data_IF_969707919787
#
_entry.id   IF_969707919787
#
_cell.length_a   1.000
_cell.length_b   1.000
_cell.length_c   1.000
_cell.angle_alpha   90.00
_cell.angle_beta   90.00
_cell.angle_gamma   90.00
#
_symmetry.space_group_name_H-M   'P 1'
#
loop_
_entity.id
_entity.type
_entity.pdbx_description
1 polymer ?
#
# COMPACT_ATOMS: atom_id res chain seq x y z
N UNK A 1 1.47 -25.68 -81.52
CA UNK A 1 1.91 -24.26 -81.09
C UNK A 1 2.46 -24.12 -80.35
N UNK A 2 3.48 -23.52 -80.80
CA UNK A 2 5.34 -23.70 -79.50
C UNK A 2 5.16 -22.48 -78.53
N UNK A 3 5.37 -22.66 -77.46
CA UNK A 3 6.08 -21.74 -75.95
C UNK A 3 6.87 -21.92 -75.93
N UNK A 4 8.32 -21.03 -76.23
CA UNK A 4 9.55 -21.43 -75.73
C UNK A 4 9.72 -20.89 -74.72
N UNK A 5 10.47 -21.66 -74.04
CA UNK A 5 11.05 -21.42 -72.40
C UNK A 5 12.47 -20.44 -72.56
N UNK A 6 12.29 -19.82 -71.61
CA UNK A 6 13.21 -18.50 -71.77
C UNK A 6 14.19 -18.97 -70.12
N UNK A 7 15.61 -19.68 -70.53
CA UNK A 7 16.19 -19.83 -69.11
C UNK A 7 16.90 -18.70 -69.05
N UNK A 8 17.18 -18.23 -68.24
CA UNK A 8 18.08 -16.81 -67.60
C UNK A 8 18.65 -17.52 -66.15
N UNK A 9 20.38 -17.66 -66.36
CA UNK A 9 21.22 -17.62 -65.20
C UNK A 9 21.03 -17.19 -64.74
N UNK A 10 20.80 -16.61 -63.39
CA UNK A 10 21.34 -15.72 -62.37
C UNK A 10 22.77 -16.31 -61.67
N UNK A 11 23.83 -15.61 -61.57
CA UNK A 11 25.01 -15.66 -60.85
C UNK A 11 24.47 -15.33 -59.38
N UNK A 12 24.84 -16.63 -58.73
CA UNK A 12 24.96 -16.37 -57.00
C UNK A 12 26.69 -16.02 -56.72
N UNK A 13 26.58 -14.41 -56.48
CA UNK A 13 27.58 -14.24 -55.87
C UNK A 13 27.63 -14.19 -54.10
N UNK A 14 28.62 -15.04 -53.80
CA UNK A 14 28.91 -15.32 -52.08
C UNK A 14 29.02 -14.82 -51.79
N UNK A 15 28.54 -13.81 -50.99
CA UNK A 15 29.44 -12.57 -50.22
C UNK A 15 29.40 -13.43 -48.45
N UNK A 16 30.34 -13.86 -48.20
CA UNK A 16 30.21 -13.99 -46.53
C UNK A 16 30.94 -13.04 -45.70
N UNK A 17 29.69 -12.90 -44.83
CA UNK A 17 29.36 -11.66 -44.12
C UNK A 17 30.17 -12.70 -42.62
N UNK A 18 31.18 -11.81 -42.42
CA UNK A 18 31.87 -12.30 -41.25
C UNK A 18 30.55 -11.57 -40.14
N UNK A 19 30.49 -12.37 -39.26
CA UNK A 19 29.89 -11.92 -38.09
C UNK A 19 30.87 -11.88 -37.66
N UNK A 20 30.79 -10.70 -36.97
CA UNK A 20 31.58 -10.43 -35.59
C UNK A 20 30.76 -10.27 -34.60
N UNK A 21 30.86 -11.48 -33.63
CA UNK A 21 30.55 -11.49 -32.29
C UNK A 21 30.64 -10.53 -31.48
N UNK A 22 30.25 -9.53 -31.28
CA UNK A 22 30.50 -8.70 -30.08
C UNK A 22 29.77 -9.01 -29.26
N UNK A 23 30.19 -9.65 -28.32
CA UNK A 23 29.68 -9.65 -26.18
C UNK A 23 29.07 -8.54 -25.92
N UNK A 24 27.85 -8.05 -26.95
CA UNK A 24 27.21 -6.90 -25.96
C UNK A 24 26.60 -7.52 -24.65
N UNK A 25 27.70 -6.96 -23.36
CA UNK A 25 27.29 -7.48 -22.45
C UNK A 25 25.28 -7.10 -22.03
N UNK A 26 24.59 -8.46 -21.83
CA UNK A 26 22.93 -7.82 -21.82
C UNK A 26 22.79 -6.69 -20.89
N UNK A 27 22.34 -5.26 -21.33
CA UNK A 27 22.13 -4.16 -20.82
C UNK A 27 21.88 -4.38 -19.45
N UNK A 28 22.21 -3.74 -18.49
CA UNK A 28 22.17 -4.29 -17.05
C UNK A 28 20.07 -3.69 -17.26
N UNK A 29 19.20 -4.56 -16.32
CA UNK A 29 18.00 -4.47 -16.33
C UNK A 29 17.46 -3.78 -15.74
N UNK A 30 16.98 -2.52 -16.16
CA UNK A 30 16.78 -1.81 -15.84
C UNK A 30 15.86 -1.83 -14.27
N UNK A 31 16.30 -1.26 -13.12
CA UNK A 31 16.11 -1.60 -11.53
C UNK A 31 14.78 -1.72 -11.26
N UNK A 32 13.99 -2.85 -11.36
CA UNK A 32 12.46 -2.48 -11.57
C UNK A 32 12.29 -2.26 -10.03
N UNK A 33 13.04 -0.84 -9.32
CA UNK A 33 12.44 -0.96 -7.98
C UNK A 33 11.02 -0.27 -8.23
N UNK A 34 10.14 -0.72 -7.27
CA UNK A 34 8.93 -0.20 -6.65
C UNK A 34 9.33 1.50 -6.51
N UNK A 35 8.60 2.28 -6.91
CA UNK A 35 9.02 3.82 -7.12
C UNK A 35 7.93 3.97 -5.31
N UNK A 36 9.23 3.80 -4.95
CA UNK A 36 8.60 4.55 -3.40
C UNK A 36 7.54 5.75 -3.16
N UNK A 37 6.49 5.80 -2.56
CA UNK A 37 5.74 7.26 -3.07
C UNK A 37 6.58 8.27 -1.97
N UNK A 38 6.79 9.63 -2.41
CA UNK A 38 7.67 10.57 -1.71
C UNK A 38 8.95 10.41 -2.66
N UNK A 39 9.90 11.47 -1.93
CA UNK A 39 11.06 12.09 -2.81
C UNK A 39 12.37 10.51 -1.73
N UNK A 40 13.07 10.13 -2.62
CA UNK A 40 14.34 9.19 -2.13
C UNK A 40 14.87 9.22 -1.29
N UNK A 41 14.58 10.79 0.25
CA UNK A 41 15.59 11.04 0.67
C UNK A 41 14.65 11.26 2.20
N UNK A 42 13.66 10.97 2.45
CA UNK A 42 12.73 11.88 3.44
C UNK A 42 11.51 10.35 3.69
N UNK A 43 12.25 9.12 4.12
CA UNK A 43 11.45 8.21 4.78
C UNK A 43 11.21 8.97 6.16
N UNK A 44 9.55 8.63 6.75
CA UNK A 44 9.10 8.05 7.89
C UNK A 44 9.75 7.50 8.44
N UNK A 45 10.72 7.33 9.66
CA UNK A 45 11.55 6.30 10.67
C UNK A 45 10.79 5.25 11.34
N UNK A 46 9.90 6.56 12.17
CA UNK A 46 9.44 6.37 13.25
C UNK A 46 7.63 6.79 13.07
N UNK A 47 6.81 6.28 13.82
CA UNK A 47 5.26 6.84 14.11
C UNK A 47 5.30 6.50 15.40
N UNK A 48 4.45 7.23 16.21
CA UNK A 48 4.39 7.07 17.63
C UNK A 48 2.64 7.67 18.45
N UNK A 49 2.02 7.33 18.51
CA UNK A 49 0.83 7.43 19.04
C UNK A 49 0.78 7.78 20.34
N UNK A 50 -0.35 9.06 20.93
CA UNK A 50 -0.50 9.37 22.50
C UNK A 50 -2.12 9.85 21.75
N UNK A 51 -2.66 9.31 23.27
CA UNK A 51 -3.89 8.84 23.11
C UNK A 51 -4.49 7.93 23.83
N UNK A 52 -5.82 7.47 23.56
CA UNK A 52 -6.55 6.39 23.94
C UNK A 52 -6.70 5.41 22.38
N UNK A 53 -6.18 5.41 21.85
CA UNK A 53 -6.49 4.53 20.12
C UNK A 53 -5.98 3.45 20.09
N UNK A 54 -7.43 2.71 20.93
CA UNK A 54 -7.43 1.01 20.59
C UNK A 54 -6.86 0.59 19.05
N UNK A 55 -6.37 -0.27 19.07
CA UNK A 55 -5.77 -1.07 17.36
C UNK A 55 -4.94 -0.46 16.49
N UNK A 56 -4.30 1.14 16.91
CA UNK A 56 -3.19 1.52 16.31
C UNK A 56 -1.82 0.97 16.83
N UNK A 57 -0.82 0.97 15.61
CA UNK A 57 0.43 0.63 16.15
C UNK A 57 1.23 1.48 15.76
N UNK A 58 2.58 1.26 17.20
CA UNK A 58 3.69 2.63 16.93
C UNK A 58 4.16 1.73 16.23
N UNK A 59 5.08 2.15 15.34
CA UNK A 59 6.12 1.64 14.21
C UNK A 59 7.36 2.40 14.24
N UNK A 60 8.31 1.21 13.96
CA UNK A 60 9.92 1.94 13.47
C UNK A 60 9.99 1.12 12.24
N UNK A 61 10.56 2.25 11.17
CA UNK A 61 11.45 1.45 10.05
C UNK A 61 12.75 1.59 10.15
N UNK A 62 13.54 0.52 9.44
CA UNK A 62 15.03 0.07 8.59
C UNK A 62 14.82 0.54 7.32
N UNK A 63 15.49 1.46 6.57
CA UNK A 63 15.79 1.43 5.00
C UNK A 63 16.75 1.24 4.76
N UNK A 64 17.31 0.37 3.72
CA UNK A 64 18.40 0.49 2.72
C UNK A 64 18.21 0.54 1.24
N UNK A 65 18.89 1.39 0.96
CA UNK A 65 19.15 1.56 -0.60
C UNK A 65 17.40 2.02 -1.31
N UNK A 66 16.63 3.47 -0.15
CA UNK A 66 15.33 3.48 -0.39
C UNK A 66 14.22 2.64 -0.38
N UNK A 67 14.62 1.21 0.23
CA UNK A 67 13.93 0.51 0.42
C UNK A 67 13.57 -0.17 2.17
N UNK A 68 12.06 -0.23 2.25
CA UNK A 68 12.27 -0.47 3.65
C UNK A 68 12.42 -1.84 3.76
N UNK A 69 13.14 -2.07 4.84
CA UNK A 69 14.23 -4.01 4.96
C UNK A 69 13.44 -4.22 6.26
N UNK A 70 13.00 -3.31 7.45
CA UNK A 70 12.31 -4.05 8.47
C UNK A 70 11.83 -3.40 8.96
N UNK A 71 10.47 -3.08 9.39
CA UNK A 71 9.90 -2.58 10.65
C UNK A 71 8.90 -3.67 11.87
N UNK A 72 9.49 -2.54 12.99
CA UNK A 72 8.83 -3.42 14.14
C UNK A 72 7.56 -2.34 14.24
N UNK A 73 6.67 -3.25 14.36
CA UNK A 73 5.63 -2.53 15.18
C UNK A 73 4.43 -2.93 16.38
N UNK A 74 4.83 -1.83 17.58
CA UNK A 74 4.48 -1.99 18.57
C UNK A 74 2.76 -1.66 18.92
N UNK A 75 1.65 -2.82 19.32
CA UNK A 75 0.61 -2.63 19.57
C UNK A 75 -0.24 -1.75 20.92
N UNK A 76 -0.71 -0.85 20.17
CA UNK A 76 -1.14 0.30 21.61
C UNK A 76 -2.14 -0.77 22.17
N UNK A 77 -2.53 -1.24 23.51
CA UNK A 77 -3.06 -1.69 23.98
C UNK A 77 -3.39 -1.11 25.34
N UNK A 78 -4.15 -0.31 25.84
CA UNK A 78 -4.20 0.13 27.08
C UNK A 78 -4.50 -0.52 28.19
N UNK A 79 -5.16 -2.05 28.25
CA UNK A 79 -6.04 -2.76 28.75
C UNK A 79 -4.65 -3.83 29.23
N UNK A 80 -3.79 -4.32 27.82
CA UNK A 80 -2.83 -5.75 27.62
C UNK A 80 -1.48 -5.23 27.93
N UNK A 81 -0.28 -6.14 27.76
CA UNK A 81 0.86 -5.66 27.39
C UNK A 81 1.06 -5.60 26.03
N UNK A 82 2.01 -4.91 25.62
CA UNK A 82 1.92 -4.43 24.30
C UNK A 82 2.81 -5.29 23.68
N UNK A 83 1.87 -5.83 22.01
CA UNK A 83 2.54 -6.77 21.07
C UNK A 83 3.20 -6.19 20.49
N UNK A 84 4.27 -6.90 20.39
CA UNK A 84 5.14 -6.50 19.46
C UNK A 84 5.57 -7.72 18.06
N UNK A 85 5.64 -7.21 17.67
CA UNK A 85 5.99 -8.01 16.13
C UNK A 85 7.27 -7.49 14.95
N UNK A 86 8.23 -7.84 14.82
CA UNK A 86 9.12 -7.24 13.62
C UNK A 86 8.77 -7.92 12.31
N UNK A 87 8.81 -7.32 11.36
CA UNK A 87 9.00 -7.59 9.79
C UNK A 87 9.73 -7.30 9.38
N UNK A 88 10.76 -8.02 8.85
CA UNK A 88 11.86 -8.33 7.58
C UNK A 88 11.23 -8.42 6.28
N UNK A 89 11.81 -7.46 5.38
CA UNK A 89 11.37 -7.62 3.75
C UNK A 89 12.39 -7.91 3.23
N UNK A 90 12.08 -8.92 1.80
CA UNK A 90 12.95 -9.38 1.19
C UNK A 90 12.50 -9.51 -0.39
N UNK A 91 13.33 -8.48 -0.82
CA UNK A 91 12.40 -8.32 -2.33
C UNK A 91 12.92 -8.90 -3.47
N UNK A 92 12.35 -9.71 -4.45
CA UNK A 92 12.63 -10.55 -5.39
C UNK A 92 11.51 -9.63 -6.64
N UNK A 93 11.93 -10.12 -8.06
CA UNK A 93 11.22 -9.39 -8.79
C UNK A 93 9.59 -9.50 -8.81
N UNK A 94 9.32 -10.58 -8.66
CA UNK A 94 7.47 -10.70 -8.63
C UNK A 94 6.86 -10.85 -7.52
N UNK A 95 7.92 -11.03 -5.83
CA UNK A 95 6.96 -11.18 -4.70
C UNK A 95 8.17 -10.53 -3.79
N UNK A 96 7.75 -10.45 -2.06
CA UNK A 96 8.03 -10.15 -1.30
C UNK A 96 8.13 -11.26 -0.53
N UNK A 97 9.45 -11.28 -0.04
CA UNK A 97 9.47 -12.36 1.12
C UNK A 97 9.30 -11.83 2.60
N UNK A 98 8.53 -11.97 3.23
CA UNK A 98 8.27 -10.92 4.72
C UNK A 98 8.21 -11.79 5.85
N UNK A 99 9.78 -11.95 6.54
CA UNK A 99 9.96 -13.08 7.29
C UNK A 99 9.43 -12.15 8.97
N UNK A 100 8.84 -12.41 9.99
CA UNK A 100 7.95 -11.96 10.48
C UNK A 100 8.42 -12.66 11.72
N UNK A 101 8.66 -11.70 12.84
CA UNK A 101 9.39 -12.34 14.59
C UNK A 101 7.93 -13.16 14.97
N UNK A 102 7.39 -13.89 15.67
CA UNK A 102 6.31 -14.52 16.43
C UNK A 102 5.18 -15.21 14.85
N UNK A 103 4.40 -16.09 15.38
CA UNK A 103 3.27 -16.84 14.67
C UNK A 103 2.68 -16.14 13.06
N UNK A 104 2.94 -14.68 12.97
CA UNK A 104 2.70 -13.78 12.08
C UNK A 104 3.10 -14.84 10.32
N UNK A 105 2.87 -15.33 10.05
CA UNK A 105 2.81 -15.98 8.74
C UNK A 105 2.40 -15.41 7.52
N UNK A 106 3.57 -14.55 6.59
CA UNK A 106 2.99 -13.36 5.41
C UNK A 106 3.30 -14.00 4.14
N UNK A 107 2.61 -14.29 3.02
CA UNK A 107 3.02 -14.53 1.90
C UNK A 107 2.42 -13.57 0.61
N UNK A 108 3.28 -12.62 0.21
CA UNK A 108 2.98 -11.00 -0.68
C UNK A 108 3.22 -11.60 -2.25
N UNK A 109 2.19 -11.35 -3.05
CA UNK A 109 2.37 -11.44 -4.58
C UNK A 109 2.24 -10.33 -5.22
N UNK A 110 3.29 -9.69 -6.19
CA UNK A 110 3.19 -8.33 -6.47
C UNK A 110 2.40 -8.43 -8.00
N UNK A 111 1.84 -7.25 -8.57
CA UNK A 111 1.32 -7.15 -9.79
C UNK A 111 2.57 -6.43 -10.49
N UNK A 112 2.61 -6.46 -12.19
CA UNK A 112 3.21 -5.69 -12.83
C UNK A 112 4.24 -4.46 -12.34
N UNK A 113 3.08 -3.85 -11.38
CA UNK A 113 3.34 -2.50 -10.94
C UNK A 113 3.89 -2.17 -9.53
N UNK A 114 4.37 -3.45 -9.66
CA UNK A 114 5.01 -3.41 -7.94
C UNK A 114 4.44 -3.53 -6.65
N UNK A 115 2.86 -3.36 -7.14
CA UNK A 115 2.35 -3.33 -5.75
C UNK A 115 1.32 -4.99 -5.63
N UNK A 116 1.10 -4.93 -4.22
CA UNK A 116 0.29 -5.90 -3.52
C UNK A 116 -0.50 -6.65 -4.66
N UNK A 117 -1.08 -7.59 -5.10
CA UNK A 117 -1.81 -8.25 -5.72
C UNK A 117 -3.03 -8.55 -4.90
N UNK A 118 -2.01 -10.02 -4.21
CA UNK A 118 -2.66 -11.06 -3.50
C UNK A 118 -1.70 -10.90 -1.93
N UNK A 119 -2.46 -11.15 -0.77
CA UNK A 119 -1.68 -10.80 0.62
C UNK A 119 -2.41 -12.05 1.31
N UNK A 120 -1.43 -13.17 2.19
CA UNK A 120 -1.89 -13.90 2.77
C UNK A 120 -1.37 -13.99 4.04
N UNK A 121 -2.47 -13.62 5.13
CA UNK A 121 -1.59 -13.16 6.61
C UNK A 121 -2.63 -14.36 7.11
N UNK A 122 -1.48 -15.11 8.24
CA UNK A 122 -1.96 -16.51 8.67
C UNK A 122 -2.81 -17.35 7.57
N UNK A 123 -4.02 -17.22 7.91
CA UNK A 123 -5.33 -18.10 7.02
C UNK A 123 -6.05 -16.72 6.20
N UNK A 124 -6.03 -15.39 6.58
CA UNK A 124 -6.67 -14.39 6.27
C UNK A 124 -6.34 -13.97 4.64
N UNK A 125 -7.04 -14.20 3.45
CA UNK A 125 -6.56 -14.17 2.60
C UNK A 125 -7.12 -12.52 2.00
N UNK A 126 -6.28 -11.44 1.52
CA UNK A 126 -6.17 -10.16 0.87
C UNK A 126 -6.42 -10.40 -0.51
N UNK A 127 -6.86 -9.56 -1.15
CA UNK A 127 -6.73 -9.51 -2.76
C UNK A 127 -7.02 -7.47 -3.05
N UNK A 128 -6.28 -7.21 -3.72
CA UNK A 128 -5.59 -5.52 -4.04
C UNK A 128 -6.09 -5.29 -5.56
N UNK A 129 -7.08 -4.18 -6.01
CA UNK A 129 -7.04 -3.97 -7.28
C UNK A 129 -6.62 -2.48 -7.14
N UNK A 130 -6.08 -1.83 -8.29
CA UNK A 130 -4.94 -0.64 -8.44
C UNK A 130 -5.74 -0.27 -9.39
N UNK A 131 -6.05 1.45 -9.99
CA UNK A 131 -5.75 2.11 -11.26
C UNK A 131 -5.05 3.07 -11.05
N UNK A 132 -3.96 3.24 -12.18
CA UNK A 132 -3.62 4.79 -12.07
C UNK A 132 -2.62 4.41 -11.31
N UNK A 133 -2.13 3.62 -10.70
CA UNK A 133 -1.02 3.37 -9.33
C UNK A 133 -1.81 3.45 -7.86
N UNK A 134 -2.91 3.37 -7.98
CA UNK A 134 -3.70 3.87 -6.56
C UNK A 134 -4.57 2.68 -6.20
N UNK A 135 -4.66 2.45 -5.02
CA UNK A 135 -5.69 0.83 -4.70
C UNK A 135 -6.51 2.03 -4.80
N UNK A 136 -8.14 1.19 -5.57
CA UNK A 136 -9.35 1.93 -5.72
C UNK A 136 -10.46 0.29 -4.59
N UNK A 137 -9.48 -0.62 -4.92
CA UNK A 137 -10.53 -1.94 -3.83
C UNK A 137 -9.67 -2.87 -3.40
N UNK A 138 -10.06 -3.40 -2.05
CA UNK A 138 -9.05 -4.82 -1.44
C UNK A 138 -10.97 -5.55 -0.89
N UNK A 139 -10.42 -6.78 -0.22
CA UNK A 139 -11.08 -7.60 0.35
C UNK A 139 -10.29 -8.32 0.87
N UNK A 140 -11.00 -8.83 2.06
CA UNK A 140 -10.61 -10.04 2.96
C UNK A 140 -11.61 -11.15 2.63
N UNK A 141 -11.07 -12.49 2.54
CA UNK A 141 -11.50 -13.25 2.67
C UNK A 141 -11.02 -14.24 4.07
N UNK A 142 -12.17 -14.64 4.61
CA UNK A 142 -11.60 -15.83 6.21
C UNK A 142 -12.34 -17.00 5.47
N UNK A 143 -11.09 -18.05 5.56
CA UNK A 143 -10.93 -19.42 5.60
C UNK A 143 -11.94 -20.45 6.76
N UNK A 144 -12.88 -20.65 6.56
CA UNK A 144 -13.97 -21.67 7.79
C UNK A 144 -13.23 -22.75 7.71
N UNK A 145 -12.48 -23.37 8.48
CA UNK A 145 -11.72 -24.08 9.02
C UNK A 145 -12.24 -25.85 8.78
N UNK A 146 -13.83 -25.46 9.77
CA UNK A 146 -14.91 -26.26 9.70
C UNK A 146 -15.42 -26.57 9.17
N UNK A 147 -15.88 -26.22 7.70
CA UNK A 147 -16.51 -25.78 6.32
C UNK A 147 -15.87 -25.82 5.54
N UNK A 148 -14.70 -25.86 5.48
CA UNK A 148 -14.31 -25.45 3.78
C UNK A 148 -14.46 -24.19 3.21
N UNK A 149 -15.58 -23.37 3.26
CA UNK A 149 -16.00 -22.48 2.75
C UNK A 149 -15.19 -21.14 2.89
N UNK A 150 -15.26 -20.61 2.09
CA UNK A 150 -14.44 -18.89 1.88
C UNK A 150 -15.67 -18.34 2.34
N UNK A 151 -15.74 -17.53 3.23
CA UNK A 151 -16.61 -15.97 3.64
C UNK A 151 -16.02 -14.71 3.26
N UNK A 152 -16.62 -14.09 2.59
CA UNK A 152 -16.44 -12.58 2.58
C UNK A 152 -16.30 -12.08 3.64
N UNK A 153 -15.50 -11.56 4.70
CA UNK A 153 -15.32 -10.70 5.82
C UNK A 153 -15.23 -9.25 5.92
N UNK A 154 -14.61 -8.69 5.29
CA UNK A 154 -14.38 -7.21 4.86
C UNK A 154 -14.40 -6.69 3.48
N UNK A 155 -14.57 -5.61 2.78
CA UNK A 155 -14.26 -5.19 1.77
C UNK A 155 -13.73 -3.82 2.02
N UNK A 156 -13.17 -2.95 0.80
CA UNK A 156 -13.09 -1.84 0.48
C UNK A 156 -13.37 -0.94 -0.67
N UNK A 157 -13.98 0.04 -1.21
CA UNK A 157 -13.88 0.92 -2.35
C UNK A 157 -13.11 2.48 -2.15
N UNK A 158 -12.30 2.56 -2.62
CA UNK A 158 -12.01 4.29 -2.82
C UNK A 158 -11.96 4.97 -3.65
N UNK A 159 -12.42 5.67 -4.41
CA UNK A 159 -12.67 6.50 -4.94
C UNK A 159 -11.84 7.95 -5.00
N UNK A 160 -11.34 8.19 -5.73
CA UNK A 160 -10.11 9.36 -6.32
C UNK A 160 -10.59 11.18 -7.02
N UNK A 161 -10.26 12.32 -6.40
CA UNK A 161 -10.77 13.40 -7.05
C UNK A 161 -9.25 13.91 -7.42
N UNK A 162 -8.87 14.09 -8.56
CA UNK A 162 -8.02 14.76 -8.59
C UNK A 162 -6.25 14.41 -8.15
N UNK A 163 -6.91 12.96 -7.88
CA UNK A 163 -5.85 12.30 -6.82
C UNK A 163 -5.65 12.22 -5.63
N UNK A 164 -6.83 13.07 -4.98
CA UNK A 164 -6.86 12.78 -3.64
C UNK A 164 -7.80 11.89 -3.11
N UNK A 165 -7.93 11.60 -2.24
CA UNK A 165 -8.93 10.62 -1.74
C UNK A 165 -10.28 10.97 -1.42
N UNK A 166 -11.24 10.84 -2.31
CA UNK A 166 -13.03 11.54 -1.79
C UNK A 166 -13.76 10.77 -1.23
N UNK A 167 -14.21 9.67 -1.22
CA UNK A 167 -14.79 8.74 -0.65
C UNK A 167 -14.06 7.42 -0.46
N UNK A 168 -14.28 6.92 0.67
CA UNK A 168 -13.94 5.35 0.84
C UNK A 168 -15.54 4.39 1.29
N UNK A 169 -15.51 3.40 0.72
CA UNK A 169 -17.15 2.61 1.24
C UNK A 169 -16.12 1.36 1.63
N UNK A 170 -17.00 0.85 3.24
CA UNK A 170 -16.09 -0.12 4.02
C UNK A 170 -17.24 -1.12 4.25
N UNK A 171 -17.30 -1.94 4.40
CA UNK A 171 -18.19 -3.32 4.90
C UNK A 171 -17.11 -4.22 5.83
N UNK A 172 -17.61 -4.77 6.78
CA UNK A 172 -17.55 -5.75 7.62
C UNK A 172 -18.64 -7.26 7.89
N UNK A 173 -18.23 -8.13 7.75
CA UNK A 173 -19.04 -9.44 8.57
C UNK A 173 -20.94 -9.17 7.79
N UNK A 174 -20.51 -9.05 6.26
CA UNK A 174 -21.94 -8.63 5.61
C UNK A 174 -23.07 -7.88 6.29
N UNK A 175 -22.25 -6.39 7.12
CA UNK A 175 -22.89 -5.40 7.38
C UNK A 175 -23.35 -4.14 5.91
N UNK A 176 -24.19 -3.59 6.27
CA UNK A 176 -24.39 -2.24 5.69
C UNK A 176 -23.16 -1.60 5.22
N UNK A 177 -22.63 -0.82 4.21
CA UNK A 177 -21.23 -0.26 3.91
C UNK A 177 -21.67 1.08 4.94
N UNK A 178 -20.38 1.65 5.09
CA UNK A 178 -20.16 2.90 5.78
C UNK A 178 -19.58 3.41 4.79
N UNK A 179 -19.99 4.61 5.12
CA UNK A 179 -18.92 5.75 3.89
C UNK A 179 -18.26 6.84 4.41
N UNK A 180 -16.92 6.66 4.20
CA UNK A 180 -15.69 7.95 4.63
C UNK A 180 -16.00 8.77 3.16
N UNK A 181 -16.13 9.78 3.69
CA UNK A 181 -16.11 11.21 3.05
C UNK A 181 -14.53 12.01 3.25
N UNK A 182 -14.16 11.59 2.27
CA UNK A 182 -12.62 13.09 2.87
C UNK A 182 -12.45 14.29 2.14
N UNK A 183 -12.30 15.11 3.29
CA UNK A 183 -11.74 15.96 2.79
C UNK A 183 -9.87 16.57 2.37
N UNK A 184 -9.86 17.08 1.17
CA UNK A 184 -7.96 17.41 1.55
C UNK A 184 -7.94 18.73 1.83
N UNK A 185 -6.38 18.32 2.30
CA UNK A 185 -5.75 20.11 2.91
C UNK A 185 -5.08 20.65 1.81
N UNK A 186 -4.48 21.82 1.60
CA UNK A 186 -3.56 22.61 0.62
C UNK A 186 -2.22 21.77 0.59
N UNK A 187 -2.02 21.48 1.87
CA UNK A 187 -0.23 20.70 2.06
C UNK A 187 -0.73 19.18 1.20
N UNK A 188 0.72 19.45 0.64
CA UNK A 188 1.20 17.89 -0.28
C UNK A 188 1.39 16.70 0.67
N UNK A 189 0.48 15.74 -0.08
CA UNK A 189 1.28 14.29 0.62
C UNK A 189 2.70 14.07 0.63
N UNK A 190 3.76 14.92 0.69
CA UNK A 190 4.91 14.50 -0.12
C UNK A 190 5.66 13.03 0.38
N UNK A 191 5.33 12.72 1.58
CA UNK A 191 5.92 11.85 3.04
C UNK A 191 5.28 10.37 2.70
N UNK A 192 4.10 10.62 2.08
CA UNK A 192 3.27 9.05 1.91
C UNK A 192 2.56 8.86 2.76
N UNK A 193 2.19 9.95 3.70
CA UNK A 193 1.26 9.59 4.85
C UNK A 193 0.26 8.83 4.64
N UNK A 194 -0.14 7.58 5.81
CA UNK A 194 -1.21 7.01 5.65
C UNK A 194 -2.38 8.01 6.13
N UNK A 195 -3.43 8.47 5.78
CA UNK A 195 -4.81 8.86 6.60
C UNK A 195 -4.56 8.44 7.80
N UNK A 196 -4.35 9.22 8.98
CA UNK A 196 -4.88 8.26 10.18
C UNK A 196 -6.26 8.05 10.53
N UNK A 197 -6.46 7.03 11.27
CA UNK A 197 -7.98 6.31 11.55
C UNK A 197 -8.52 5.95 10.13
N UNK A 198 -8.18 5.74 8.82
CA UNK A 198 -8.67 4.90 7.86
C UNK A 198 -7.44 4.12 7.36
N UNK A 199 -6.72 3.43 8.08
CA UNK A 199 -5.68 2.39 8.09
C UNK A 199 -6.48 0.90 7.55
N UNK A 200 -7.57 0.66 8.32
CA UNK A 200 -8.69 -0.65 8.27
C UNK A 200 -9.21 -0.56 6.92
N UNK A 201 -9.88 0.86 6.67
CA UNK A 201 -10.51 1.01 5.56
C UNK A 201 -9.50 0.96 4.01
N UNK A 202 -8.79 1.59 4.43
CA UNK A 202 -7.59 0.92 3.38
C UNK A 202 -7.14 -0.60 3.29
N UNK A 203 -7.70 -1.17 4.08
CA UNK A 203 -7.32 -2.82 3.93
C UNK A 203 -5.71 -3.32 4.69
N UNK A 204 -5.49 -1.98 5.35
CA UNK A 204 -4.06 -2.44 5.99
C UNK A 204 -4.37 -2.64 7.67
N UNK A 205 -4.84 -3.96 7.79
CA UNK A 205 -5.26 -4.33 9.23
C UNK A 205 -4.43 -4.95 10.31
N UNK A 206 -3.13 -3.82 10.58
CA UNK A 206 -2.26 -4.28 11.45
C UNK A 206 -0.63 -4.52 10.32
N UNK A 207 -0.94 -4.31 9.21
CA UNK A 207 0.26 -4.62 8.49
C UNK A 207 0.60 -2.23 7.40
N UNK A 208 0.04 -1.92 8.22
CA UNK A 208 0.62 -0.50 7.95
C UNK A 208 1.88 0.05 7.22
N UNK A 209 2.97 -0.99 7.32
CA UNK A 209 4.39 -0.93 7.28
C UNK A 209 3.96 -1.57 5.67
N UNK A 210 3.39 -2.17 4.98
CA UNK A 210 3.61 -2.41 3.43
C UNK A 210 3.49 -1.23 2.87
N UNK A 211 1.94 -0.46 3.48
CA UNK A 211 1.54 1.05 2.96
C UNK A 211 3.02 1.33 2.97
N UNK A 212 4.07 1.82 3.72
CA UNK A 212 4.82 2.84 3.86
C UNK A 212 6.44 1.88 3.72
N UNK A 213 6.05 0.96 2.82
CA UNK A 213 7.48 -0.30 1.93
C UNK A 213 6.87 0.67 0.45
N UNK A 214 5.48 1.40 0.28
CA UNK A 214 5.46 1.64 -0.99
C UNK A 214 4.58 0.32 -1.79
N UNK A 215 4.35 -0.57 -1.33
CA UNK A 215 3.30 -2.04 -1.80
C UNK A 215 1.78 -2.02 -1.93
N UNK A 216 1.60 -0.54 -1.63
CA UNK A 216 -0.05 -0.51 -1.65
C UNK A 216 -0.34 0.31 -2.23
N UNK A 217 0.35 1.01 -3.04
CA UNK A 217 0.34 1.66 -4.19
C UNK A 217 0.79 3.24 -4.19
N UNK A 218 -0.11 4.17 -4.71
CA UNK A 218 0.49 5.42 -4.51
C UNK A 218 -0.65 6.32 -3.44
N UNK A 219 0.21 7.11 -2.51
CA UNK A 219 -0.62 7.64 -1.42
C UNK A 219 -1.34 8.89 -2.22
N UNK A 220 -2.54 9.13 -1.69
CA UNK A 220 -3.43 10.30 -1.55
C UNK A 220 -2.59 11.50 -2.27
N UNK A 221 -2.99 12.54 -2.92
CA UNK A 221 -1.83 13.73 -3.52
C UNK A 221 -1.74 15.16 -2.45
N UNK A 222 -3.04 15.25 -1.64
CA UNK A 222 -2.58 15.99 -0.31
C UNK A 222 -2.66 15.33 0.81
N UNK A 223 -2.58 15.49 2.11
CA UNK A 223 -3.67 15.48 3.48
C UNK A 223 -4.77 15.08 3.37
N UNK A 224 -5.26 14.54 4.02
CA UNK A 224 -6.42 14.42 4.68
C UNK A 224 -7.11 15.77 5.92
N UNK A 225 -7.94 16.80 5.83
CA UNK A 225 -8.15 17.99 6.44
C UNK A 225 -9.34 16.99 7.30
N UNK A 226 -10.39 16.34 6.94
CA UNK A 226 -11.22 16.29 7.67
C UNK A 226 -11.97 14.11 7.10
N UNK A 227 -12.64 13.84 7.75
CA UNK A 227 -13.52 12.45 7.11
C UNK A 227 -14.98 12.52 8.02
N UNK A 228 -15.65 12.70 7.36
CA UNK A 228 -17.16 12.73 7.54
C UNK A 228 -17.53 11.00 7.82
N UNK A 229 -17.94 10.41 8.44
CA UNK A 229 -18.53 9.05 8.53
C UNK A 229 -20.07 9.08 8.67
N UNK A 230 -20.51 8.25 7.68
CA UNK A 230 -22.08 8.35 6.97
C UNK A 230 -22.36 6.66 7.44
N UNK A 231 -22.79 6.69 8.75
CA UNK A 231 -23.68 5.03 8.54
C UNK A 231 -24.67 5.11 8.19
N UNK A 232 -25.07 3.53 7.32
CA UNK A 232 -26.05 3.19 6.64
C UNK A 232 -27.65 3.19 7.36
N UNK A 233 -27.45 3.14 8.63
CA UNK A 233 -28.35 2.84 9.48
C UNK A 233 -28.90 4.22 10.47
N UNK A 234 -30.30 4.62 10.28
CA UNK A 234 -30.46 6.10 10.52
C UNK A 234 -30.54 6.21 12.58
N UNK A 235 -30.76 4.69 13.05
CA UNK A 235 -30.21 4.70 14.48
C UNK A 235 -29.30 4.98 14.96
N UNK A 236 -28.22 4.76 14.19
CA UNK A 236 -26.72 5.59 14.48
C UNK A 236 -26.46 6.74 14.13
N UNK A 237 -27.56 7.88 14.45
CA UNK A 237 -27.59 9.28 13.92
C UNK A 237 -26.86 9.96 14.07
N UNK A 238 -25.57 9.63 14.73
CA UNK A 238 -23.89 10.94 15.35
C UNK A 238 -23.23 10.86 13.93
N UNK A 239 -24.07 11.46 13.11
CA UNK A 239 -22.64 11.69 11.74
C UNK A 239 -21.68 12.46 12.39
N UNK A 240 -20.23 11.60 12.58
CA UNK A 240 -19.50 11.25 13.11
C UNK A 240 -17.98 12.18 12.13
N UNK A 241 -17.67 13.13 12.28
CA UNK A 241 -16.22 13.99 11.63
C UNK A 241 -15.16 13.78 12.37
N UNK A 242 -14.28 13.52 12.29
CA UNK A 242 -12.80 13.59 12.60
C UNK A 242 -11.91 14.94 11.35
N UNK A 243 -11.65 16.14 12.36
CA UNK A 243 -10.86 16.87 11.82
C UNK A 243 -9.17 16.87 12.26
N UNK A 244 -8.27 16.92 11.41
CA UNK A 244 -6.94 16.63 11.51
C UNK A 244 -5.97 17.94 11.15
N UNK A 245 -5.57 18.37 12.32
CA UNK A 245 -4.01 19.37 12.23
C UNK A 245 -2.95 18.82 12.23
N UNK A 246 -1.87 19.59 11.21
CA UNK A 246 -0.73 18.80 10.78
C UNK A 246 0.36 20.45 11.22
N UNK A 247 1.42 19.95 11.87
CA UNK A 247 2.72 20.72 11.92
C UNK A 247 3.68 20.36 11.50
N UNK A 248 4.57 20.94 10.72
CA UNK A 248 5.52 20.98 10.20
C UNK A 248 7.06 21.05 11.00
N UNK A 249 8.27 20.56 10.84
CA UNK A 249 9.59 20.27 11.07
C UNK A 249 10.23 21.85 10.09
N UNK A 250 11.37 21.82 10.43
CA UNK A 250 12.21 22.91 9.90
C UNK A 250 12.28 22.61 8.30
N UNK A 251 11.94 21.69 8.05
CA UNK A 251 12.79 20.87 7.04
C UNK A 251 11.11 20.93 5.67
N UNK A 252 10.08 21.35 6.55
CA UNK A 252 8.68 21.41 6.20
C UNK A 252 8.07 19.90 5.93
N UNK A 253 8.63 19.16 6.34
CA UNK A 253 7.94 17.48 6.79
C UNK A 253 7.51 17.66 8.03
N UNK A 254 6.44 16.39 7.69
CA UNK A 254 4.90 16.42 8.87
C UNK A 254 5.37 15.88 10.00
N UNK A 255 5.48 16.42 11.01
CA UNK A 255 5.95 16.11 12.53
C UNK A 255 5.25 15.69 13.37
N UNK A 256 3.76 16.35 13.44
CA UNK A 256 3.14 16.07 13.99
C UNK A 256 1.53 16.17 13.28
N UNK A 257 0.82 15.07 13.94
CA UNK A 257 -0.87 15.01 13.39
C UNK A 257 -1.67 15.36 14.71
N UNK A 258 -2.62 16.14 14.83
CA UNK A 258 -3.92 15.74 16.04
C UNK A 258 -4.95 15.92 15.62
N UNK A 259 -6.06 15.20 15.97
CA UNK A 259 -7.28 15.44 15.78
C UNK A 259 -8.21 14.44 17.12
N UNK A 260 -9.14 14.99 17.54
CA UNK A 260 -10.42 14.10 18.13
C UNK A 260 -10.83 12.91 17.82
N UNK A 261 -11.01 11.72 18.79
CA UNK A 261 -11.64 10.80 18.51
C UNK A 261 -12.31 10.23 19.70
N UNK A 262 -13.34 9.91 19.86
CA UNK A 262 -14.62 9.90 20.74
C UNK A 262 -13.98 11.15 21.78
N UNK A 263 -14.43 12.10 21.63
CA UNK A 263 -13.69 12.87 22.73
C UNK A 263 -12.42 13.11 23.23
N UNK A 264 -11.30 12.51 22.66
CA UNK A 264 -10.18 11.92 23.24
C UNK A 264 -9.12 13.12 22.29
N UNK A 265 -8.35 13.62 22.97
CA UNK A 265 -7.26 14.38 21.99
C UNK A 265 -6.55 12.81 21.26
N UNK A 266 -5.81 12.87 20.37
CA UNK A 266 -4.94 12.39 19.82
C UNK A 266 -4.31 12.82 19.18
N UNK A 267 -2.64 12.22 18.98
CA UNK A 267 -1.66 12.60 18.32
C UNK A 267 -0.96 11.74 17.89
N UNK A 268 -0.17 12.00 17.02
CA UNK A 268 0.97 10.87 15.85
C UNK A 268 1.76 11.84 15.97
N UNK A 269 3.04 11.37 16.08
CA UNK A 269 4.27 12.11 16.22
C UNK A 269 5.29 11.17 14.86
N UNK A 270 5.55 12.10 13.52
CA UNK A 270 6.21 11.22 12.81
C UNK A 270 7.91 12.24 13.12
N UNK A 271 8.86 10.94 12.42
CA UNK A 271 10.02 10.97 12.92
C UNK A 271 10.99 10.79 11.53
N UNK A 272 12.09 11.32 10.75
CA UNK A 272 12.69 11.01 9.57
C UNK A 272 14.17 10.96 9.82
#
# INVERSE_FOLDING_TARGET
>A
MNMKILRTSFCVALAALMFSCSSEEPAPIPNLQPKLPGSTENHVKSITHSGNIEGCYDWNFTYKDSRLTSATGTLYNPTTVAIQYTSNLVYSPDTVGIKNTGDLAMKVVLNSDNCIEYLLVNKDEYRFVYSEGRLVSWNKTIKDLNFGAEALHAYGTIEYSDGDIATITYAENNDDPTYYRCTPTAIYNTDGLLPETLSKQMGCFGFEHLYYAGLLGKATKHLVKAVQIDYPDEAKKDDYSVEFRYSTNKSDQIELCTFILNDEAVSVNYVY
#
